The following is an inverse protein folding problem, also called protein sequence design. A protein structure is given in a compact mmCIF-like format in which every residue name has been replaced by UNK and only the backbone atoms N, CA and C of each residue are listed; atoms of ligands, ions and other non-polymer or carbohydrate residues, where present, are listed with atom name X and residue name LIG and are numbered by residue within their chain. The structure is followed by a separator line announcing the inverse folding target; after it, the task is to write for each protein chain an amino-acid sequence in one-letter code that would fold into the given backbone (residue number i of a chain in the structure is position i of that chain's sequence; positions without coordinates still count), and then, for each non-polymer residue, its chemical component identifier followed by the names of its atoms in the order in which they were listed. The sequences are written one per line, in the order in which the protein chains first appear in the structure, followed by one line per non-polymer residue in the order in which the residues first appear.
data_IF_015059057873
#
_entry.id   IF_015059057873
#
_cell.length_a   1.000
_cell.length_b   1.000
_cell.length_c   1.000
_cell.angle_alpha   90.00
_cell.angle_beta   90.00
_cell.angle_gamma   90.00
#
_symmetry.space_group_name_H-M   'P 1'
#
loop_
_entity.id
_entity.type
_entity.pdbx_description
1 polymer ?
#
# COMPACT_ATOMS: atom_id res chain seq x y z
N UNK A 1 30.52 8.46 -7.36
CA UNK A 1 29.64 9.23 -6.41
C UNK A 1 28.07 8.72 -7.02
N UNK A 2 27.40 7.56 -6.03
CA UNK A 2 26.61 7.04 -6.22
C UNK A 2 24.89 8.45 -6.39
N UNK A 3 24.80 8.26 -7.59
CA UNK A 3 23.32 8.81 -7.36
C UNK A 3 22.29 9.37 -6.34
N UNK A 4 22.02 10.00 -5.33
CA UNK A 4 21.17 10.08 -4.23
C UNK A 4 19.54 8.87 -4.38
N UNK A 5 19.40 8.82 -5.88
CA UNK A 5 18.96 8.06 -7.02
C UNK A 5 18.83 6.68 -6.63
N UNK A 6 20.08 5.70 -6.59
CA UNK A 6 20.89 4.89 -6.73
C UNK A 6 20.67 3.89 -4.96
N UNK A 7 20.21 4.87 -4.35
CA UNK A 7 20.05 3.93 -2.36
C UNK A 7 18.72 3.35 -2.86
N UNK A 8 18.75 1.75 -2.80
CA UNK A 8 17.32 1.35 -2.58
C UNK A 8 17.31 0.93 -1.25
N UNK A 9 16.58 1.31 -0.66
CA UNK A 9 16.05 0.76 0.58
C UNK A 9 13.90 0.88 0.62
N UNK A 10 13.66 0.31 1.37
CA UNK A 10 12.20 -0.12 1.44
C UNK A 10 11.52 1.01 2.00
N UNK A 11 12.03 2.21 2.40
CA UNK A 11 11.42 3.23 3.23
C UNK A 11 12.38 4.08 2.69
N UNK A 12 11.64 5.30 2.03
CA UNK A 12 12.51 6.43 1.72
C UNK A 12 12.04 7.77 2.52
N UNK A 13 12.94 8.65 2.64
CA UNK A 13 13.12 9.60 2.82
C UNK A 13 12.36 10.97 1.44
N UNK A 14 11.42 11.67 1.64
CA UNK A 14 11.24 12.61 0.54
C UNK A 14 10.87 14.05 1.26
N UNK A 15 11.97 15.19 -0.02
CA UNK A 15 11.60 16.51 0.40
C UNK A 15 12.82 16.86 0.50
N UNK A 16 12.66 18.22 0.17
CA UNK A 16 14.21 18.82 0.26
C UNK A 16 15.18 19.15 -0.87
N UNK A 17 15.80 19.80 -1.27
CA UNK A 17 16.43 20.00 -2.61
C UNK A 17 17.35 18.52 -3.00
N UNK A 18 18.22 18.08 -1.78
CA UNK A 18 19.05 16.48 -1.53
C UNK A 18 18.91 16.17 -0.38
N UNK A 19 19.36 14.63 -0.86
CA UNK A 19 19.46 13.86 0.56
C UNK A 19 20.16 14.79 1.73
N UNK A 20 21.91 15.15 1.18
CA UNK A 20 22.73 16.26 2.02
C UNK A 20 21.84 17.21 2.39
N UNK A 21 21.16 17.65 1.89
CA UNK A 21 20.09 18.95 2.72
C UNK A 21 19.09 18.19 3.79
N UNK A 22 18.33 17.32 3.38
CA UNK A 22 17.57 16.91 4.32
C UNK A 22 17.32 17.30 6.11
N UNK A 23 18.81 17.11 6.35
CA UNK A 23 19.14 17.17 8.41
C UNK A 23 18.88 18.46 8.03
N UNK A 24 19.02 20.00 7.56
CA UNK A 24 18.64 21.31 7.41
C UNK A 24 17.05 21.64 7.02
N UNK A 25 16.96 21.29 6.05
CA UNK A 25 15.27 21.62 5.28
C UNK A 25 14.15 20.21 6.20
N UNK A 26 14.39 19.71 6.29
CA UNK A 26 13.10 18.86 6.86
C UNK A 26 13.21 17.51 5.61
N UNK A 27 12.12 16.70 6.55
CA UNK A 27 11.60 16.17 5.52
C UNK A 27 10.35 16.23 5.21
N UNK A 28 9.63 16.13 3.96
CA UNK A 28 8.41 16.57 3.34
C UNK A 28 7.04 15.44 3.87
N UNK A 29 7.67 14.09 3.26
CA UNK A 29 7.14 12.66 3.75
C UNK A 29 7.79 11.28 3.70
N UNK A 30 7.45 10.44 3.64
CA UNK A 30 8.00 8.96 3.82
C UNK A 30 7.66 8.16 2.15
N UNK A 31 8.23 8.14 1.69
CA UNK A 31 8.13 6.74 0.22
C UNK A 31 8.11 5.22 0.63
N UNK A 32 6.83 4.68 1.14
CA UNK A 32 7.04 2.86 1.24
C UNK A 32 7.10 2.03 -0.46
N UNK A 33 7.92 1.41 -0.27
CA UNK A 33 8.67 0.68 -1.41
C UNK A 33 8.28 -0.39 -1.77
N UNK A 34 7.98 -1.20 -0.32
CA UNK A 34 7.69 -2.81 -0.04
C UNK A 34 6.55 -3.64 -0.18
N UNK A 35 5.63 -2.60 -0.82
CA UNK A 35 4.28 -3.36 -1.61
C UNK A 35 4.29 -3.89 -2.69
N UNK A 36 3.54 -4.97 -2.56
CA UNK A 36 3.34 -5.63 -4.01
C UNK A 36 2.13 -5.09 -4.78
N UNK A 37 1.96 -5.22 -5.71
CA UNK A 37 0.80 -4.95 -6.71
C UNK A 37 -0.21 -6.44 -6.47
N UNK A 38 -1.39 -5.97 -6.14
CA UNK A 38 -2.17 -7.07 -5.40
C UNK A 38 -3.20 -7.22 -7.08
N UNK A 39 -2.99 -8.51 -7.27
CA UNK A 39 -3.82 -9.24 -8.68
C UNK A 39 -5.11 -8.93 -8.71
N UNK A 40 -5.87 -9.43 -7.04
CA UNK A 40 -7.12 -8.95 -7.31
C UNK A 40 -7.81 -7.45 -6.99
N UNK A 41 -6.87 -6.51 -7.56
CA UNK A 41 -7.48 -5.11 -6.93
C UNK A 41 -7.28 -4.33 -8.68
N UNK A 42 -8.17 -3.64 -9.28
CA UNK A 42 -7.96 -3.44 -10.44
C UNK A 42 -7.26 -2.06 -10.28
N UNK A 43 -6.91 -1.69 -9.07
CA UNK A 43 -5.70 -0.31 -9.28
C UNK A 43 -4.65 -0.36 -8.18
N UNK A 44 -4.31 -2.39 -8.39
CA UNK A 44 -3.07 -2.87 -7.66
C UNK A 44 -3.04 -2.33 -5.89
N UNK A 45 -3.94 -2.16 -5.60
CA UNK A 45 -3.92 -2.41 -3.84
C UNK A 45 -5.25 -1.73 -3.40
N UNK A 46 -5.43 -2.56 -2.00
CA UNK A 46 -7.14 -2.49 -1.59
C UNK A 46 -6.83 -1.68 -0.61
N UNK A 47 -8.03 -0.91 -0.10
CA UNK A 47 -8.26 0.31 0.93
C UNK A 47 -7.63 -0.37 1.97
N UNK A 48 -8.10 -1.74 2.63
CA UNK A 48 -7.54 -2.26 3.68
C UNK A 48 -5.72 -2.03 3.90
N UNK A 49 -5.32 -2.54 2.67
CA UNK A 49 -4.40 -2.35 3.21
C UNK A 49 -3.72 -1.22 3.45
N UNK A 50 -4.23 0.05 2.80
CA UNK A 50 -3.95 1.16 2.32
C UNK A 50 -4.48 1.67 4.33
N UNK A 51 -5.30 1.52 5.03
CA UNK A 51 -6.30 1.44 6.37
C UNK A 51 -5.30 0.96 7.36
N UNK A 52 -4.50 -0.33 6.84
CA UNK A 52 -3.19 -0.56 8.01
C UNK A 52 -2.07 -0.51 8.07
N UNK A 53 -1.11 0.39 6.51
CA UNK A 53 -0.57 1.21 6.58
C UNK A 53 -0.35 2.22 7.38
N UNK A 54 -1.75 2.65 7.30
CA UNK A 54 -1.96 4.25 8.32
C UNK A 54 -1.60 3.92 9.60
N UNK A 55 -2.67 3.14 10.08
CA UNK A 55 -2.15 2.52 11.50
C UNK A 55 -1.01 2.09 11.98
N UNK A 56 -0.21 1.59 10.96
CA UNK A 56 0.86 1.31 11.36
C UNK A 56 1.92 2.43 11.27
N UNK A 57 1.80 3.54 10.57
CA UNK A 57 2.43 4.62 11.02
C UNK A 57 1.88 5.59 11.63
N UNK A 58 0.72 5.57 12.16
CA UNK A 58 0.22 6.25 13.23
C UNK A 58 0.83 5.72 14.66
N UNK A 59 1.01 4.15 14.46
CA UNK A 59 1.76 3.00 15.72
C UNK A 59 3.03 3.99 15.94
N UNK A 60 3.90 3.65 15.12
CA UNK A 60 5.18 4.37 14.87
C UNK A 60 5.20 5.79 15.50
N UNK A 61 4.05 6.80 14.94
CA UNK A 61 5.02 8.11 15.43
C UNK A 61 4.37 7.90 16.89
N UNK A 62 3.31 7.73 17.44
CA UNK A 62 3.36 7.47 18.81
C UNK A 62 3.51 6.67 19.94
N UNK A 63 4.96 5.58 19.36
CA UNK A 63 5.49 4.86 20.00
C UNK A 63 7.20 5.75 20.18
N UNK A 64 7.43 5.18 21.13
CA UNK A 64 9.31 5.99 21.61
C UNK A 64 10.31 5.48 20.41
N UNK A 65 10.94 6.13 19.83
CA UNK A 65 11.87 6.03 18.95
C UNK A 65 13.13 5.50 19.37
N UNK A 66 13.86 4.29 18.59
CA UNK A 66 14.55 3.59 18.73
C UNK A 66 15.62 4.46 19.16
N UNK A 67 16.09 3.74 19.73
CA UNK A 67 17.84 4.77 20.45
C UNK A 67 19.08 4.85 19.38
N UNK A 68 19.83 5.71 18.81
CA UNK A 68 20.38 5.92 17.87
C UNK A 68 21.31 4.49 17.60
N UNK A 69 22.17 4.58 19.24
CA UNK A 69 23.19 3.41 18.92
C UNK A 69 22.23 1.94 18.57
N UNK A 70 21.02 1.77 18.46
CA UNK A 70 20.59 0.55 18.67
C UNK A 70 20.08 0.43 16.94
N UNK A 71 19.69 1.46 16.09
CA UNK A 71 18.91 1.42 14.69
C UNK A 71 19.65 0.65 13.75
N UNK A 72 21.36 0.52 13.57
CA UNK A 72 21.69 -0.46 13.04
C UNK A 72 21.29 -2.01 13.20
N UNK A 73 22.00 -2.09 14.09
CA UNK A 73 21.28 -3.65 14.44
C UNK A 73 20.02 -4.40 13.84
N UNK A 74 19.03 -3.57 15.13
CA UNK A 74 17.62 -3.98 14.55
C UNK A 74 17.26 -3.73 13.45
N UNK A 75 17.88 -2.52 12.59
CA UNK A 75 17.32 -2.73 10.97
C UNK A 75 17.93 -3.78 10.24
N UNK A 76 19.16 -4.60 10.70
CA UNK A 76 19.69 -5.43 9.61
C UNK A 76 19.04 -6.61 10.08
N UNK A 77 18.59 -7.09 11.54
CA UNK A 77 18.04 -8.02 12.08
C UNK A 77 16.70 -8.48 11.44
N UNK A 78 16.19 -6.74 11.45
CA UNK A 78 15.05 -6.87 10.61
C UNK A 78 15.03 -7.06 8.57
N UNK A 79 15.91 -6.76 8.27
CA UNK A 79 16.26 -7.32 6.85
C UNK A 79 16.02 -8.88 6.81
N UNK A 80 16.93 -9.07 7.73
CA UNK A 80 17.44 -10.83 7.87
C UNK A 80 16.01 -11.61 7.69
N UNK A 81 14.57 -10.98 8.90
CA UNK A 81 13.66 -11.61 8.97
C UNK A 81 12.83 -11.55 7.65
N UNK A 82 12.92 -9.98 6.93
CA UNK A 82 12.22 -9.74 6.24
C UNK A 82 12.65 -11.15 5.07
N UNK A 83 13.61 -11.04 4.65
CA UNK A 83 14.47 -12.23 3.59
C UNK A 83 14.05 -13.37 3.79
N UNK A 84 14.31 -14.16 5.18
CA UNK A 84 13.77 -15.18 5.52
C UNK A 84 12.09 -15.32 5.72
N UNK A 85 10.98 -14.27 5.73
CA UNK A 85 9.53 -14.66 5.21
C UNK A 85 9.53 -14.60 4.32
N UNK A 86 10.17 -13.83 3.39
CA UNK A 86 9.82 -13.59 2.23
C UNK A 86 9.84 -15.12 1.11
N UNK A 87 10.66 -16.12 1.86
CA UNK A 87 11.40 -17.00 1.01
C UNK A 87 10.45 -18.34 1.73
N UNK A 88 9.51 -18.36 2.26
CA UNK A 88 8.92 -19.13 3.27
C UNK A 88 7.87 -19.38 2.74
N UNK A 89 7.46 -21.00 2.31
CA UNK A 89 6.32 -21.48 1.62
C UNK A 89 5.22 -20.89 1.66
N UNK A 90 4.50 -20.07 0.83
CA UNK A 90 3.27 -19.18 1.09
C UNK A 90 2.05 -20.31 2.12
N UNK A 91 1.93 -21.90 1.77
CA UNK A 91 0.96 -21.98 2.48
C UNK A 91 1.10 -22.66 4.06
N UNK A 92 2.69 -22.69 4.09
CA UNK A 92 3.03 -23.19 5.83
C UNK A 92 3.21 -21.57 6.85
N UNK A 93 2.87 -22.48 7.81
CA UNK A 93 2.92 -21.44 9.19
C UNK A 93 4.05 -20.95 9.12
N UNK A 94 4.17 -19.76 9.40
CA UNK A 94 5.19 -18.85 9.59
C UNK A 94 6.26 -18.87 10.23
N UNK A 95 7.84 -19.21 10.50
CA UNK A 95 8.40 -19.10 11.49
C UNK A 95 7.97 -17.91 12.59
N UNK A 96 8.12 -16.63 12.35
CA UNK A 96 7.35 -15.79 13.00
C UNK A 96 6.00 -15.43 13.71
N UNK A 97 5.22 -16.33 13.58
CA UNK A 97 3.87 -16.54 13.40
C UNK A 97 3.56 -15.73 15.57
N UNK A 98 4.45 -16.10 16.32
CA UNK A 98 4.38 -15.99 17.74
C UNK A 98 4.88 -14.49 17.41
N UNK A 99 5.86 -13.96 16.78
CA UNK A 99 5.94 -12.46 16.96
C UNK A 99 5.23 -11.20 16.52
N UNK A 100 4.64 -11.98 15.02
CA UNK A 100 3.26 -11.39 14.54
C UNK A 100 1.94 -11.16 15.29
N UNK A 101 1.66 -12.22 16.44
CA UNK A 101 0.58 -12.54 16.76
C UNK A 101 0.72 -11.22 18.00
N UNK A 102 2.01 -11.27 19.05
CA UNK A 102 1.77 -10.53 19.52
C UNK A 102 1.99 -8.90 19.28
N UNK A 103 2.44 -8.85 17.97
CA UNK A 103 2.36 -7.72 17.61
C UNK A 103 0.79 -7.09 16.85
N UNK A 104 0.56 -7.96 16.47
CA UNK A 104 -1.58 -7.70 16.13
C UNK A 104 -2.03 -7.46 17.41
N UNK A 105 -1.69 -7.78 18.62
CA UNK A 105 -2.25 -7.77 19.82
C UNK A 105 -2.07 -6.19 20.43
N UNK A 106 -0.78 -5.89 19.92
CA UNK A 106 -0.62 -4.20 20.16
C UNK A 106 -1.17 -3.51 19.65
N UNK A 107 -1.24 -3.51 18.38
CA UNK A 107 -2.23 -2.38 17.03
C UNK A 107 -3.39 -3.02 17.64
N UNK A 108 -3.95 -3.68 17.89
CA UNK A 108 -5.16 -3.97 18.72
C UNK A 108 -6.00 -2.94 19.84
N UNK A 109 -5.09 -3.37 20.90
CA UNK A 109 -4.78 -2.50 21.87
C UNK A 109 -4.73 -0.69 21.72
N UNK A 110 -3.96 -0.26 21.15
CA UNK A 110 -3.48 0.79 20.12
C UNK A 110 -4.79 1.62 19.64
N UNK A 111 -5.62 0.84 18.85
CA UNK A 111 -6.27 1.10 17.95
C UNK A 111 -7.53 1.54 18.89
N UNK A 112 -7.77 0.50 20.03
CA UNK A 112 -8.83 0.73 20.98
C UNK A 112 -8.74 2.10 21.73
N UNK A 113 -7.56 1.97 21.82
CA UNK A 113 -7.00 3.10 23.42
C UNK A 113 -7.37 4.68 22.43
N UNK A 114 -7.37 4.76 20.76
CA UNK A 114 -7.29 5.93 19.79
C UNK A 114 -9.11 5.92 19.81
N UNK A 115 -9.79 4.97 20.05
CA UNK A 115 -11.14 4.63 19.60
C UNK A 115 -11.20 4.71 18.12
N UNK A 116 -10.58 4.23 17.38
CA UNK A 116 -10.75 4.08 15.47
C UNK A 116 -11.73 3.64 15.36
N UNK A 117 -12.40 4.14 14.39
CA UNK A 117 -13.46 3.49 13.25
C UNK A 117 -13.66 1.91 13.13
N UNK A 118 -15.08 0.62 13.30
CA UNK A 118 -14.88 -0.30 13.44
C UNK A 118 -13.76 -0.87 12.18
N UNK A 119 -13.80 -0.36 11.05
CA UNK A 119 -13.41 -0.25 9.89
C UNK A 119 -11.50 -1.18 10.24
N UNK A 120 -10.85 0.00 11.18
CA UNK A 120 -9.65 -1.00 11.50
C UNK A 120 -9.64 -1.66 12.45
N UNK A 121 -10.57 -2.36 13.34
CA UNK A 121 -10.95 -3.52 13.61
C UNK A 121 -11.13 -4.83 13.00
N UNK A 122 -11.64 -4.69 12.21
CA UNK A 122 -11.91 -5.46 10.24
C UNK A 122 -11.08 -5.55 10.06
N UNK A 123 -10.12 -5.01 10.30
CA UNK A 123 -8.83 -5.04 8.90
C UNK A 123 -7.79 -5.82 9.97
N UNK A 124 -8.22 -5.05 11.38
CA UNK A 124 -7.04 -5.99 12.68
C UNK A 124 -6.90 -7.39 12.12
N UNK A 125 -8.50 -8.06 12.34
CA UNK A 125 -9.05 -9.29 12.94
C UNK A 125 -8.80 -10.53 11.31
N UNK A 126 -9.13 -9.71 10.35
CA UNK A 126 -8.58 -10.18 9.15
C UNK A 126 -7.16 -10.51 8.88
N UNK A 127 -6.42 -9.67 9.07
CA UNK A 127 -5.19 -10.12 9.67
C UNK A 127 -4.31 -11.16 10.28
N UNK A 128 -5.34 -10.62 11.46
CA UNK A 128 -5.06 -12.03 12.40
C UNK A 128 -5.80 -13.59 11.82
N UNK A 129 -6.78 -13.56 11.24
CA UNK A 129 -6.98 -14.49 10.70
C UNK A 129 -5.70 -14.84 9.60
N UNK A 130 -5.15 -14.30 8.47
CA UNK A 130 -4.13 -14.79 8.29
C UNK A 130 -2.49 -15.06 8.63
N UNK A 131 -2.48 -14.87 10.06
CA UNK A 131 -1.80 -15.08 10.67
C UNK A 131 -1.64 -16.71 10.84
N UNK A 132 -2.80 -17.22 12.09
CA UNK A 132 -3.57 -18.45 11.87
C UNK A 132 -3.89 -19.21 10.96
N UNK A 133 -4.32 -18.70 9.83
CA UNK A 133 -4.60 -19.34 8.86
C UNK A 133 -3.45 -19.06 7.71
N UNK A 134 -2.57 -19.40 7.22
CA UNK A 134 -1.62 -19.07 6.38
C UNK A 134 -2.13 -19.40 4.58
N UNK A 135 -3.37 -20.09 4.76
CA UNK A 135 -4.18 -20.32 3.38
C UNK A 135 -4.70 -19.23 2.77
N UNK A 136 -4.98 -18.16 3.37
CA UNK A 136 -6.26 -16.68 3.75
C UNK A 136 -4.93 -15.65 2.76
N UNK A 137 -3.95 -15.83 2.97
CA UNK A 137 -2.16 -14.64 2.74
C UNK A 137 -2.61 -14.48 1.39
N UNK A 138 -2.47 -13.14 0.16
CA UNK A 138 -2.43 -13.27 -0.60
C UNK A 138 -1.40 -14.30 -1.19
N UNK A 139 -0.21 -14.27 -0.83
CA UNK A 139 0.52 -15.27 -1.66
C UNK A 139 0.15 -16.65 -1.83
N UNK A 140 -0.48 -17.36 -0.54
CA UNK A 140 -1.43 -18.84 -0.36
C UNK A 140 -2.61 -18.63 -1.60
N UNK A 141 -3.12 -17.81 -1.66
CA UNK A 141 -4.48 -17.57 -2.55
C UNK A 141 -3.88 -17.44 -3.93
N UNK A 142 -2.82 -16.61 -4.17
CA UNK A 142 -2.42 -17.29 -5.65
C UNK A 142 -1.36 -18.28 -6.21
N UNK A 143 -1.57 -19.11 -5.25
CA UNK A 143 -1.24 -20.58 -5.73
C UNK A 143 -2.55 -21.42 -6.52
N UNK A 144 -3.57 -20.78 -5.80
CA UNK A 144 -4.52 -21.51 -6.44
C UNK A 144 -4.78 -21.29 -8.04
N UNK A 145 -4.09 -20.31 -8.42
CA UNK A 145 -4.39 -19.53 -9.95
C UNK A 145 -2.87 -19.99 -10.41
N UNK A 146 -2.35 -20.60 -10.49
CA UNK A 146 -1.13 -21.22 -10.59
C UNK A 146 -1.42 -22.48 -11.86
N UNK A 147 -1.10 -22.49 -12.84
CA UNK A 147 -1.25 -23.27 -13.75
C UNK A 147 0.54 -24.00 -14.59
N UNK A 148 0.66 -24.85 -14.61
CA UNK A 148 1.93 -25.69 -15.11
C UNK A 148 3.40 -24.28 -14.87
N UNK A 149 2.96 -23.91 -13.47
CA UNK A 149 3.79 -23.29 -12.63
C UNK A 149 4.16 -21.72 -12.79
N UNK A 150 3.01 -21.02 -13.67
CA UNK A 150 2.84 -20.35 -14.22
C UNK A 150 1.78 -19.47 -13.91
N UNK A 151 1.59 -17.61 -13.30
CA UNK A 151 0.88 -17.16 -12.93
C UNK A 151 0.11 -16.25 -14.32
N UNK A 152 1.08 -16.22 -15.46
CA UNK A 152 0.56 -15.66 -16.66
C UNK A 152 -0.47 -15.56 -16.85
N UNK A 153 -1.24 -16.82 -17.05
CA UNK A 153 -2.80 -17.09 -17.70
C UNK A 153 -3.89 -16.41 -16.81
N UNK A 154 -3.46 -16.24 -15.33
CA UNK A 154 -4.29 -15.87 -14.19
C UNK A 154 -4.41 -14.14 -14.73
N UNK A 155 -3.12 -13.85 -14.24
CA UNK A 155 -2.29 -12.39 -14.58
C UNK A 155 -3.34 -11.55 -15.85
N UNK A 156 -2.87 -12.08 -16.76
CA UNK A 156 -3.74 -12.40 -18.44
C UNK A 156 -5.49 -11.80 -18.19
N UNK A 157 -5.88 -12.55 -17.35
CA UNK A 157 -7.34 -13.22 -16.78
C UNK A 157 -7.76 -11.63 -16.42
N UNK A 158 -6.98 -11.82 -15.23
CA UNK A 158 -7.30 -9.92 -14.28
C UNK A 158 -7.24 -9.05 -15.25
N UNK A 159 -6.24 -8.82 -16.01
CA UNK A 159 -5.94 -7.52 -16.98
C UNK A 159 -6.93 -7.13 -17.93
N UNK A 160 -7.50 -8.51 -18.62
CA UNK A 160 -8.45 -8.41 -19.83
C UNK A 160 -9.63 -7.81 -18.57
N UNK A 161 -10.02 -8.29 -17.50
CA UNK A 161 -11.31 -8.20 -16.62
C UNK A 161 -11.16 -6.60 -16.34
N UNK A 162 -9.99 -5.60 -16.11
CA UNK A 162 -9.64 -4.99 -15.29
C UNK A 162 -10.13 -3.44 -16.30
N UNK A 163 -9.35 -4.19 -17.92
CA UNK A 163 -9.39 -3.02 -18.77
C UNK A 163 -10.60 -3.07 -19.96
N UNK A 164 -11.50 -4.23 -19.60
CA UNK A 164 -12.94 -4.35 -20.28
C UNK A 164 -14.07 -3.25 -19.15
N UNK A 165 -13.50 -3.46 -17.53
CA UNK A 165 -14.68 -2.99 -16.60
C UNK A 165 -13.79 -1.15 -16.73
N UNK A 166 -13.05 -0.64 -16.75
CA UNK A 166 -12.17 0.64 -17.18
C UNK A 166 -13.01 1.39 -18.08
N UNK A 167 -13.32 0.24 -19.75
CA UNK A 167 -14.00 0.92 -20.98
C UNK A 167 -15.51 0.76 -20.30
N UNK A 168 -15.88 0.26 -19.67
CA UNK A 168 -17.31 0.38 -19.48
C UNK A 168 -17.67 1.28 -18.40
N UNK A 169 -16.55 2.09 -17.92
CA UNK A 169 -16.84 3.01 -16.74
C UNK A 169 -18.44 3.85 -17.69
N UNK A 170 -19.78 4.38 -17.02
CA UNK A 170 -20.36 5.56 -17.25
C UNK A 170 -20.03 6.99 -17.06
N UNK A 171 -18.68 6.82 -16.66
CA UNK A 171 -18.14 8.24 -16.58
C UNK A 171 -16.12 7.99 -16.83
N UNK A 172 -16.23 7.80 -18.08
CA UNK A 172 -15.10 8.29 -19.30
C UNK A 172 -14.24 10.04 -18.80
N UNK A 173 -13.50 10.18 -17.94
CA UNK A 173 -12.86 11.15 -17.85
C UNK A 173 -11.54 11.64 -19.43
N UNK A 174 -12.14 12.12 -20.29
CA UNK A 174 -11.65 12.56 -21.48
C UNK A 174 -10.96 13.75 -21.11
N UNK A 175 -10.41 14.59 -20.16
CA UNK A 175 -9.27 15.55 -19.90
C UNK A 175 -8.04 15.13 -19.97
N UNK A 176 -7.70 13.89 -20.19
CA UNK A 176 -6.02 13.38 -20.45
C UNK A 176 -6.92 13.25 -22.28
N UNK A 177 -7.42 12.96 -23.01
CA UNK A 177 -7.35 12.75 -24.04
C UNK A 177 -6.86 14.07 -24.78
N UNK A 178 -6.30 14.90 -24.54
CA UNK A 178 -5.58 16.37 -24.90
C UNK A 178 -4.53 16.43 -24.22
N UNK A 179 -3.16 16.53 -25.05
CA UNK A 179 -1.75 16.79 -24.61
C UNK A 179 -1.98 18.11 -23.68
N UNK A 180 -3.07 18.89 -23.16
CA UNK A 180 -2.85 19.53 -22.03
C UNK A 180 -2.72 19.09 -20.44
N UNK A 181 -2.08 19.38 -20.39
CA UNK A 181 -1.77 19.20 -18.30
C UNK A 181 -2.74 20.13 -17.70
N UNK A 182 -3.63 19.69 -17.22
CA UNK A 182 -4.47 20.46 -16.29
C UNK A 182 -3.43 20.37 -15.00
N UNK A 183 -4.36 21.77 -14.35
CA UNK A 183 -3.87 21.65 -12.83
C UNK A 183 -4.40 21.28 -11.95
N UNK A 184 -3.88 20.94 -10.74
CA UNK A 184 -4.51 20.31 -9.51
C UNK A 184 -6.11 20.53 -9.19
N UNK A 185 -6.56 21.91 -9.69
CA UNK A 185 -7.57 22.74 -9.45
C UNK A 185 -8.61 22.08 -10.91
N UNK A 186 -7.77 22.69 -11.72
CA UNK A 186 -9.29 22.17 -13.00
C UNK A 186 -9.12 20.67 -13.18
N UNK A 187 -8.31 19.88 -12.67
CA UNK A 187 -8.46 18.08 -12.73
C UNK A 187 -9.62 17.58 -11.75
N UNK A 188 -9.70 18.34 -10.49
CA UNK A 188 -10.43 18.10 -9.52
C UNK A 188 -11.59 18.80 -9.80
N UNK A 189 -12.01 20.25 -10.16
CA UNK A 189 -13.02 20.48 -11.05
C UNK A 189 -13.72 19.47 -12.21
N UNK A 190 -13.05 19.09 -13.08
CA UNK A 190 -13.82 17.99 -13.52
C UNK A 190 -13.85 16.55 -13.56
N UNK A 191 -13.23 16.37 -12.72
CA UNK A 191 -13.62 15.11 -11.66
C UNK A 191 -14.69 14.84 -11.03
N UNK A 192 -14.65 16.12 -9.76
CA UNK A 192 -15.66 15.72 -8.84
C UNK A 192 -16.93 16.72 -9.22
N UNK A 193 -16.86 17.58 -10.30
CA UNK A 193 -18.39 18.55 -10.36
C UNK A 193 -18.84 18.70 -11.52
N UNK A 194 -19.87 17.61 -11.66
CA UNK A 194 -20.54 17.51 -12.95
C UNK A 194 -21.21 18.77 -13.32
N UNK A 195 -20.86 19.15 -14.70
CA UNK A 195 -21.16 20.15 -15.01
C UNK A 195 -21.89 21.49 -14.71
N UNK A 196 -21.33 22.63 -14.27
CA UNK A 196 -22.12 23.50 -14.39
C UNK A 196 -22.60 24.05 -16.08
N UNK A 197 -22.09 23.46 -17.20
CA UNK A 197 -22.31 23.67 -18.27
C UNK A 197 -23.07 22.58 -19.00
N UNK A 198 -23.80 21.97 -18.05
CA UNK A 198 -24.85 21.33 -19.04
C UNK A 198 -26.49 21.50 -18.68
N UNK A 199 -26.61 23.16 -17.95
CA UNK A 199 -27.27 23.58 -17.64
C UNK A 199 -27.57 24.85 -18.95
N UNK A 200 -26.89 24.95 -19.62
CA UNK A 200 -27.07 25.80 -20.75
C UNK A 200 -27.09 25.47 -21.95
N UNK A 201 -27.32 23.97 -22.37
CA UNK A 201 -27.95 23.40 -23.48
C UNK A 201 -29.17 22.79 -23.76
N UNK A 202 -30.14 23.42 -22.63
CA UNK A 202 -31.61 22.84 -23.09
C UNK A 202 -32.41 24.32 -22.68
N UNK A 203 -31.53 25.10 -23.38
CA UNK A 203 -32.47 26.53 -23.69
C UNK A 203 -32.60 27.07 -25.28
N UNK A 204 -32.66 26.83 -26.48
CA UNK A 204 -32.93 27.12 -27.42
C UNK A 204 -33.87 26.29 -28.05
#
# INVERSE_FOLDING_TARGET
MISDYEFHGSVRFKGGSSLKKMPAEGVDYIELRMLDLDPSSSVGVRSDTLRFVRLLASYFVMTPALKPADVNEVVARADKMNEEISLEEPEAVSKYQALARAFMKRLEIFANKLQLGPEYQEVLQDLEDRIENPSTTPSARLLKHLKDGSLVPYALERAQRYQDAALQSLKIFAGFDSEQILSATELSQQLFEPDAKATLAKTK
#
